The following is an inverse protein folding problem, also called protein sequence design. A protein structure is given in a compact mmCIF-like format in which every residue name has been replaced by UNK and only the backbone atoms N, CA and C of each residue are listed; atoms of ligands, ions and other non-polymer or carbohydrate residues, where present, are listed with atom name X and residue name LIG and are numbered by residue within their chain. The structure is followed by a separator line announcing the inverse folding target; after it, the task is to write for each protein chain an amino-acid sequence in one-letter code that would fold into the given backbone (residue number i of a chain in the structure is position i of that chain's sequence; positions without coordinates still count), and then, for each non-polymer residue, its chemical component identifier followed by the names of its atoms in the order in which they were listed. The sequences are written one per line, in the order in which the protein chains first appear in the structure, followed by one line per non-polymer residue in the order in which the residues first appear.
data_IF_648743547283
#
_entry.id   IF_648743547283
#
_cell.length_a   1.000
_cell.length_b   1.000
_cell.length_c   1.000
_cell.angle_alpha   90.00
_cell.angle_beta   90.00
_cell.angle_gamma   90.00
#
_symmetry.space_group_name_H-M   'P 1'
#
loop_
_entity.id
_entity.type
_entity.pdbx_description
1 polymer ?
#
# COMPACT_ATOMS: atom_id res chain seq x y z
N UNK A 1 10.85 -23.67 -8.02
CA UNK A 1 11.02 -22.71 -7.39
C UNK A 1 10.48 -21.26 -8.90
N UNK A 2 9.84 -20.98 -8.28
CA UNK A 2 8.94 -19.75 -9.27
C UNK A 2 9.45 -19.33 -10.91
N UNK A 3 10.30 -19.99 -11.40
CA UNK A 3 10.79 -19.72 -12.86
C UNK A 3 10.75 -17.83 -12.83
N UNK A 4 10.67 -17.08 -11.99
CA UNK A 4 10.27 -15.80 -12.41
C UNK A 4 11.93 -15.12 -13.03
N UNK A 5 11.80 -14.29 -13.50
CA UNK A 5 12.84 -13.90 -14.17
C UNK A 5 13.03 -12.69 -13.34
N UNK A 6 14.25 -12.34 -12.69
CA UNK A 6 14.44 -10.73 -11.96
C UNK A 6 14.28 -9.74 -12.98
N UNK A 7 13.87 -8.52 -13.02
CA UNK A 7 14.16 -7.42 -14.08
C UNK A 7 15.77 -7.12 -14.34
N UNK A 8 15.87 -6.65 -15.34
CA UNK A 8 17.17 -5.93 -15.77
C UNK A 8 18.00 -5.19 -14.70
N UNK A 9 16.68 -4.45 -14.28
CA UNK A 9 17.66 -2.98 -13.63
C UNK A 9 19.23 -3.53 -13.02
N UNK A 10 19.11 -4.10 -12.26
CA UNK A 10 20.88 -5.17 -11.94
C UNK A 10 21.28 -5.63 -12.48
N UNK A 11 22.93 -6.10 -12.31
CA UNK A 11 23.81 -6.59 -12.68
C UNK A 11 23.64 -7.92 -11.94
N UNK A 12 22.74 -9.05 -12.10
CA UNK A 12 22.73 -10.02 -10.82
C UNK A 12 23.40 -11.31 -11.52
N UNK A 13 24.02 -11.29 -12.58
CA UNK A 13 25.06 -12.26 -13.47
C UNK A 13 26.42 -11.88 -12.25
N UNK A 14 26.80 -10.63 -12.31
CA UNK A 14 27.68 -9.87 -11.58
C UNK A 14 27.49 -10.55 -10.27
N UNK A 15 26.60 -10.29 -9.47
CA UNK A 15 25.99 -10.61 -8.23
C UNK A 15 26.62 -11.78 -8.11
N UNK A 16 26.15 -13.00 -8.87
CA UNK A 16 25.71 -14.09 -8.37
C UNK A 16 27.02 -14.56 -8.50
N UNK A 17 28.05 -14.47 -9.51
CA UNK A 17 29.52 -14.60 -9.46
C UNK A 17 30.28 -13.81 -8.09
N UNK A 18 29.92 -12.67 -7.74
CA UNK A 18 30.54 -12.65 -6.36
C UNK A 18 30.09 -13.03 -5.22
N UNK A 19 28.79 -13.59 -4.74
CA UNK A 19 28.41 -14.66 -4.33
C UNK A 19 29.23 -15.74 -4.26
N UNK A 20 29.00 -16.33 -5.49
CA UNK A 20 29.61 -17.48 -5.47
C UNK A 20 31.71 -17.37 -5.21
N UNK A 21 32.16 -16.52 -5.14
CA UNK A 21 33.32 -16.26 -5.12
C UNK A 21 33.78 -15.99 -3.23
N UNK A 22 32.53 -15.15 -3.06
CA UNK A 22 33.10 -14.54 -1.38
C UNK A 22 32.09 -15.56 -0.37
N UNK A 23 30.75 -15.97 -1.27
CA UNK A 23 30.09 -16.48 -0.18
C UNK A 23 29.00 -15.20 0.68
N UNK A 24 28.19 -15.53 1.26
CA UNK A 24 27.43 -13.90 2.03
C UNK A 24 27.31 -14.82 3.87
N UNK A 25 27.04 -13.96 4.10
CA UNK A 25 27.54 -13.94 5.50
C UNK A 25 25.68 -14.26 6.31
N UNK A 26 24.50 -14.11 5.49
CA UNK A 26 23.60 -14.54 5.97
C UNK A 26 22.82 -14.88 4.34
N UNK A 27 21.83 -16.22 4.89
CA UNK A 27 21.57 -16.89 3.28
C UNK A 27 19.74 -16.34 3.35
N UNK A 28 19.23 -15.87 4.55
CA UNK A 28 18.00 -15.54 4.08
C UNK A 28 17.69 -13.54 4.53
N UNK A 29 17.73 -12.71 3.86
CA UNK A 29 18.19 -11.83 3.69
C UNK A 29 16.68 -10.33 4.03
N UNK A 30 15.83 -10.85 3.13
CA UNK A 30 14.34 -10.45 2.90
C UNK A 30 13.04 -10.91 3.51
N UNK A 31 12.55 -10.72 4.21
CA UNK A 31 11.11 -11.07 5.13
C UNK A 31 9.92 -9.79 4.98
N UNK A 32 9.51 -9.60 4.43
CA UNK A 32 8.57 -8.16 5.04
C UNK A 32 7.39 -8.60 5.90
N UNK A 33 7.48 -7.62 6.74
CA UNK A 33 6.57 -8.04 7.99
C UNK A 33 5.19 -7.44 7.71
N UNK A 34 4.10 -7.83 8.40
CA UNK A 34 2.63 -7.35 8.34
C UNK A 34 2.86 -5.59 9.02
N UNK A 35 3.34 -5.27 9.50
CA UNK A 35 3.53 -4.10 9.87
C UNK A 35 2.62 -3.00 10.53
N UNK A 36 1.74 -4.11 11.04
CA UNK A 36 0.69 -3.60 12.01
C UNK A 36 0.73 -2.51 12.88
N UNK A 37 1.53 -2.16 13.42
CA UNK A 37 1.45 -1.15 14.56
C UNK A 37 3.00 -0.13 14.21
N UNK A 38 3.98 -0.51 13.66
CA UNK A 38 4.75 0.08 12.75
C UNK A 38 4.01 1.32 11.82
N UNK A 39 3.02 0.24 11.04
CA UNK A 39 2.26 1.65 10.42
C UNK A 39 1.57 2.22 10.86
N UNK A 40 0.72 2.05 12.16
CA UNK A 40 -0.23 3.09 12.60
C UNK A 40 0.87 4.14 13.66
N UNK A 41 1.76 3.70 14.24
CA UNK A 41 3.03 4.66 14.42
C UNK A 41 3.13 6.09 13.32
N UNK A 42 3.36 5.46 12.13
CA UNK A 42 3.92 6.18 10.82
C UNK A 42 3.13 7.06 9.90
N UNK A 43 1.58 6.14 10.35
CA UNK A 43 0.33 6.52 9.45
C UNK A 43 0.43 6.18 8.41
N UNK A 44 1.02 4.72 7.95
CA UNK A 44 0.54 4.53 6.79
C UNK A 44 -0.05 3.17 6.39
N UNK A 45 -0.41 2.70 5.03
CA UNK A 45 -0.74 1.49 5.50
C UNK A 45 -0.27 0.48 5.33
N UNK A 46 -0.88 -1.32 6.11
CA UNK A 46 0.16 -2.26 6.41
C UNK A 46 0.44 -3.10 5.22
N UNK A 47 1.41 -3.67 5.37
CA UNK A 47 1.73 -4.54 4.44
C UNK A 47 2.51 -3.81 3.12
N UNK A 48 1.98 -4.83 2.01
CA UNK A 48 2.26 -3.99 0.60
C UNK A 48 0.84 -4.06 0.21
N UNK A 49 -0.22 -4.01 0.53
CA UNK A 49 -1.92 -4.41 0.24
C UNK A 49 -2.23 -2.29 0.01
N UNK A 50 -3.20 -2.46 -0.45
CA UNK A 50 -3.37 -0.97 -0.71
C UNK A 50 -4.81 -1.00 0.64
N UNK A 51 -4.84 0.26 0.80
CA UNK A 51 -6.01 1.05 1.09
C UNK A 51 -7.46 0.23 0.95
N UNK A 52 -7.72 -0.65 1.84
CA UNK A 52 -9.35 -0.96 2.19
C UNK A 52 -10.53 -0.22 2.14
N UNK A 53 -9.98 1.19 2.69
CA UNK A 53 -10.78 2.39 3.13
C UNK A 53 -9.96 3.68 3.01
N UNK A 54 -10.49 4.81 2.98
CA UNK A 54 -10.02 6.02 2.77
C UNK A 54 -10.16 6.71 4.12
N UNK A 55 -11.56 6.22 4.81
CA UNK A 55 -11.45 6.60 6.38
C UNK A 55 -12.80 5.57 6.70
N UNK A 56 -11.82 5.36 8.38
CA UNK A 56 -12.49 4.14 8.69
C UNK A 56 -12.16 4.46 10.47
N UNK A 57 -12.86 3.70 11.10
CA UNK A 57 -13.12 4.12 12.85
C UNK A 57 -11.89 3.14 13.33
N UNK A 58 -11.36 3.66 13.97
CA UNK A 58 -9.83 2.37 14.91
C UNK A 58 -10.20 2.30 16.56
N UNK A 59 -10.61 0.82 16.66
CA UNK A 59 -10.97 0.89 18.02
C UNK A 59 -9.64 0.47 18.45
N UNK A 60 -9.89 1.05 19.93
CA UNK A 60 -8.47 0.73 21.16
C UNK A 60 -8.51 0.79 22.24
N UNK A 61 -7.93 0.46 23.10
CA UNK A 61 -8.40 0.07 24.72
C UNK A 61 -8.69 1.34 25.24
N UNK A 62 -8.11 2.99 24.54
CA UNK A 62 -8.63 3.98 25.15
C UNK A 62 -9.73 4.76 24.73
N UNK A 63 -10.63 3.93 23.34
CA UNK A 63 -11.45 4.73 22.88
C UNK A 63 -11.29 4.15 21.26
N UNK A 64 -12.28 5.31 20.92
CA UNK A 64 -12.50 5.11 19.44
C UNK A 64 -12.35 6.34 18.35
N UNK A 65 -11.31 6.11 17.25
CA UNK A 65 -11.03 7.25 16.65
C UNK A 65 -11.15 6.74 14.79
N UNK A 66 -11.66 8.42 14.14
CA UNK A 66 -11.91 8.28 13.15
C UNK A 66 -10.21 8.74 12.41
N UNK A 67 -10.38 8.16 11.61
CA UNK A 67 -8.42 7.54 10.71
C UNK A 67 -9.00 7.68 8.98
N UNK A 68 -8.08 8.86 8.77
CA UNK A 68 -8.53 9.33 7.52
C UNK A 68 -7.25 9.60 6.79
N UNK A 69 -6.93 8.97 5.41
CA UNK A 69 -5.96 8.61 4.51
C UNK A 69 -5.48 10.17 4.66
N UNK A 70 -4.53 10.60 5.34
CA UNK A 70 -3.35 11.27 5.33
C UNK A 70 -2.95 11.56 4.22
N UNK A 71 -2.95 11.28 3.12
CA UNK A 71 -2.45 11.71 1.92
C UNK A 71 -3.55 12.13 0.96
N UNK A 72 -4.71 11.60 1.14
CA UNK A 72 -5.83 11.87 0.25
C UNK A 72 -6.02 13.60 1.05
N UNK A 73 -6.63 12.98 2.31
CA UNK A 73 -6.68 14.69 2.84
C UNK A 73 -6.23 15.51 2.91
N UNK A 74 -4.54 15.74 2.51
CA UNK A 74 -3.73 16.58 2.47
C UNK A 74 -4.01 17.93 0.90
N UNK A 75 -4.36 16.52 0.26
CA UNK A 75 -4.67 16.60 -1.50
C UNK A 75 -5.89 17.50 -1.48
N UNK A 76 -6.82 16.77 -0.86
CA UNK A 76 -8.11 17.49 -0.40
C UNK A 76 -8.58 18.87 0.16
N UNK A 77 -7.36 18.98 0.98
CA UNK A 77 -7.25 20.57 1.63
C UNK A 77 -6.52 21.54 0.49
N UNK A 78 -5.51 20.75 -0.33
CA UNK A 78 -4.92 21.39 -1.19
C UNK A 78 -5.80 21.89 -2.58
N UNK A 79 -6.90 21.38 -2.56
CA UNK A 79 -7.33 21.48 -3.23
C UNK A 79 -8.81 22.50 -3.05
N UNK A 80 -8.93 23.30 -1.63
CA UNK A 80 -9.50 23.87 -0.87
C UNK A 80 -11.36 23.01 -0.88
N UNK A 81 -11.40 21.97 -1.00
CA UNK A 81 -12.40 21.25 -1.37
C UNK A 81 -13.11 20.47 -0.49
N UNK A 82 -11.82 20.06 0.97
CA UNK A 82 -12.53 19.41 2.10
C UNK A 82 -13.20 19.94 3.00
N UNK A 83 -14.28 19.62 3.40
CA UNK A 83 -15.23 20.18 4.43
C UNK A 83 -15.98 18.83 5.35
N UNK A 84 -17.14 19.56 6.34
CA UNK A 84 -18.05 18.01 6.53
C UNK A 84 -18.71 17.61 6.17
N UNK A 85 -19.12 18.02 4.86
CA UNK A 85 -20.11 17.38 3.90
C UNK A 85 -19.37 16.51 2.98
N UNK A 86 -18.47 16.82 2.46
CA UNK A 86 -17.62 16.33 1.93
C UNK A 86 -16.55 15.16 3.00
N UNK A 87 -16.51 14.89 3.86
CA UNK A 87 -16.16 13.97 4.76
C UNK A 87 -17.44 12.94 5.12
N UNK A 88 -18.57 13.98 5.29
CA UNK A 88 -19.69 12.84 5.48
C UNK A 88 -20.18 11.81 4.21
N UNK A 89 -19.75 12.34 2.91
CA UNK A 89 -20.25 11.53 1.62
C UNK A 89 -19.23 10.26 1.94
N UNK A 90 -17.89 10.55 2.45
CA UNK A 90 -16.69 10.30 2.22
C UNK A 90 -17.07 8.30 3.20
N UNK A 91 -18.00 8.98 4.35
CA UNK A 91 -18.33 7.92 5.72
C UNK A 91 -19.03 6.96 4.87
N UNK A 92 -20.15 8.08 4.10
CA UNK A 92 -21.65 7.38 3.95
C UNK A 92 -21.19 6.20 2.67
N UNK A 93 -19.69 6.54 1.69
CA UNK A 93 -19.37 5.56 0.99
C UNK A 93 -18.17 4.67 0.81
N UNK A 94 -18.20 4.19 2.38
CA UNK A 94 -17.44 3.49 3.08
C UNK A 94 -16.06 3.28 2.99
N UNK A 95 -15.18 5.05 2.76
CA UNK A 95 -13.94 5.87 2.34
C UNK A 95 -13.88 5.28 0.88
N UNK A 96 -15.28 4.77 -0.06
CA UNK A 96 -14.64 5.52 -1.23
C UNK A 96 -14.98 6.60 -1.89
N UNK A 97 -14.09 7.33 -2.95
CA UNK A 97 -14.19 8.73 -3.99
C UNK A 97 -15.12 8.35 -4.73
N UNK A 98 -15.06 7.24 -5.33
CA UNK A 98 -15.60 7.09 -6.76
C UNK A 98 -16.44 7.78 -6.81
N UNK A 99 -17.59 7.74 -6.01
CA UNK A 99 -18.87 8.42 -6.66
C UNK A 99 -19.33 9.52 -6.02
N UNK A 100 -18.30 10.68 -5.55
CA UNK A 100 -17.99 11.76 -5.47
C UNK A 100 -18.20 13.12 -6.28
N UNK A 101 -18.42 13.38 -7.35
CA UNK A 101 -19.16 14.25 -7.77
C UNK A 101 -17.78 15.49 -7.94
N UNK A 102 -17.57 16.13 -6.59
CA UNK A 102 -16.92 16.93 -6.56
C UNK A 102 -14.97 16.87 -6.51
N UNK A 103 -14.81 15.61 -6.26
CA UNK A 103 -13.44 15.28 -6.06
C UNK A 103 -12.90 14.72 -8.17
N UNK A 104 -11.87 15.55 -8.52
CA UNK A 104 -11.63 15.22 -9.49
C UNK A 104 -10.88 13.86 -10.01
N UNK A 105 -11.30 13.52 -11.20
CA UNK A 105 -10.96 12.33 -11.84
C UNK A 105 -9.28 11.77 -11.74
N UNK A 106 -8.25 12.65 -11.63
CA UNK A 106 -6.67 12.14 -11.39
C UNK A 106 -6.76 11.88 -9.74
N UNK A 107 -7.56 12.18 -9.07
CA UNK A 107 -7.67 12.12 -7.36
C UNK A 107 -8.21 10.49 -7.13
N UNK A 108 -9.71 10.75 -7.90
CA UNK A 108 -10.59 9.04 -7.92
C UNK A 108 -9.54 8.12 -8.30
N UNK A 109 -8.76 8.19 -9.43
CA UNK A 109 -7.66 7.33 -9.70
C UNK A 109 -6.69 6.92 -8.88
N UNK A 110 -6.07 7.88 -8.29
CA UNK A 110 -4.60 7.76 -7.45
C UNK A 110 -5.34 7.08 -6.00
N UNK A 111 -6.34 7.23 -5.30
CA UNK A 111 -7.21 6.30 -3.97
C UNK A 111 -7.97 5.83 -3.86
N UNK A 112 -7.90 5.04 -5.63
CA UNK A 112 -8.64 3.58 -5.34
C UNK A 112 -8.33 2.65 -4.21
N UNK A 113 -9.76 2.29 -3.28
CA UNK A 113 -9.40 1.60 -2.38
C UNK A 113 -8.98 -0.20 -2.65
N UNK A 114 -8.65 -0.94 -2.03
CA UNK A 114 -8.82 -2.47 -2.55
C UNK A 114 -9.35 -3.10 -3.14
N UNK A 115 -10.65 -2.23 -2.91
CA UNK A 115 -12.24 -3.21 -3.94
C UNK A 115 -12.26 -2.41 -4.76
N UNK A 116 -11.63 -1.29 -5.27
CA UNK A 116 -12.19 -0.82 -6.79
C UNK A 116 -10.85 -0.96 -7.61
N UNK A 117 -9.65 -1.60 -7.43
CA UNK A 117 -8.61 -2.46 -8.02
C UNK A 117 -8.52 -3.31 -8.46
N UNK A 118 -8.27 -3.72 -9.62
CA UNK A 118 -8.12 -5.75 -10.29
C UNK A 118 -7.29 -6.21 -9.34
N UNK A 119 -8.28 -7.33 -8.85
CA UNK A 119 -8.13 -8.56 -8.14
C UNK A 119 -6.22 -8.52 -8.66
N UNK A 120 -6.70 -8.83 -10.06
CA UNK A 120 -5.67 -9.50 -10.78
C UNK A 120 -4.45 -8.88 -10.72
N UNK A 121 -4.73 -7.57 -11.10
CA UNK A 121 -3.44 -6.68 -10.78
C UNK A 121 -2.88 -6.37 -9.16
N UNK A 122 -3.27 -6.78 -8.28
CA UNK A 122 -2.76 -7.11 -6.46
C UNK A 122 -2.02 -8.45 -6.59
N UNK A 123 -2.64 -9.41 -7.23
CA UNK A 123 -2.22 -10.75 -7.05
C UNK A 123 -0.67 -10.78 -7.82
N UNK A 124 -0.79 -10.41 -9.43
CA UNK A 124 0.41 -10.07 -9.95
C UNK A 124 1.25 -9.76 -9.59
N UNK A 125 1.17 -8.47 -8.63
CA UNK A 125 2.34 -7.21 -8.09
C UNK A 125 2.54 -8.30 -6.51
N UNK A 126 1.73 -9.51 -6.10
CA UNK A 126 2.47 -10.18 -5.10
C UNK A 126 3.48 -11.38 -5.43
N UNK A 127 3.01 -11.34 -6.73
CA UNK A 127 3.81 -12.75 -7.51
C UNK A 127 4.83 -12.19 -7.77
N UNK A 128 5.11 -10.82 -8.72
CA UNK A 128 6.01 -10.26 -9.24
C UNK A 128 7.01 -9.96 -7.64
N UNK A 129 7.03 -9.63 -6.53
CA UNK A 129 7.83 -9.71 -5.31
C UNK A 129 7.92 -11.06 -5.04
N UNK A 130 7.45 -12.09 -5.15
CA UNK A 130 7.97 -13.40 -5.07
C UNK A 130 9.29 -13.28 -4.93
N UNK A 131 10.07 -12.88 -6.34
CA UNK A 131 10.78 -13.17 -7.00
C UNK A 131 12.34 -12.63 -5.92
N UNK A 132 12.05 -11.37 -5.27
CA UNK A 132 13.10 -10.74 -4.48
C UNK A 132 12.91 -10.83 -2.98
N UNK A 133 12.33 -11.58 -2.26
CA UNK A 133 11.88 -12.27 -1.02
C UNK A 133 12.05 -13.45 -0.73
N UNK A 134 13.01 -13.70 0.37
CA UNK A 134 13.27 -15.05 0.89
C UNK A 134 12.13 -15.73 1.82
N UNK A 135 10.87 -15.83 1.42
CA UNK A 135 9.88 -16.10 1.97
C UNK A 135 9.21 -16.88 1.28
N UNK A 136 8.94 -18.29 1.47
CA UNK A 136 8.20 -19.55 0.55
C UNK A 136 7.16 -19.91 1.25
#
# INVERSE_FOLDING_TARGET
MWKVKPTDRWEWDLLREEVKKHGVRNSLLLAPMPTASTAQILGNNECFEPYTSNIYTRRVLSGEFIIVNKHLLRDLVKLGIWNDRLKNKLMASNGSIQNIDEIPENIKELYKTAWEISQKEILDMAADRGAYIDQS
#
